data_IF_759205028883
#
_entry.id   IF_759205028883
#
_cell.length_a   1.000
_cell.length_b   1.000
_cell.length_c   1.000
_cell.angle_alpha   90.00
_cell.angle_beta   90.00
_cell.angle_gamma   90.00
#
_symmetry.space_group_name_H-M   'P 1'
#
loop_
_entity.id
_entity.type
_entity.pdbx_description
1 polymer ?
#
# COMPACT_ATOMS: atom_id res chain seq x y z
N UNK A 1 -16.12 -14.44 0.17
CA UNK A 1 -15.97 -15.69 1.05
C UNK A 1 -15.63 -16.67 0.29
N UNK A 2 -14.55 -17.43 0.64
CA UNK A 2 -14.29 -18.05 -0.44
C UNK A 2 -15.31 -19.84 0.04
N UNK A 3 -15.16 -21.06 -0.58
CA UNK A 3 -15.75 -22.16 -0.46
C UNK A 3 -16.11 -23.08 0.50
N UNK A 4 -14.40 -22.75 1.39
CA UNK A 4 -14.65 -23.27 2.63
C UNK A 4 -15.15 -22.80 4.07
N UNK A 5 -15.23 -21.30 4.19
CA UNK A 5 -16.07 -21.09 5.30
C UNK A 5 -14.14 -20.47 6.45
N UNK A 6 -13.62 -20.61 5.22
CA UNK A 6 -12.23 -20.17 5.99
C UNK A 6 -12.54 -18.69 5.61
N UNK A 7 -12.00 -17.99 6.83
CA UNK A 7 -11.62 -16.43 6.70
C UNK A 7 -10.25 -15.95 5.43
N UNK A 8 -10.22 -15.06 4.60
CA UNK A 8 -9.19 -14.78 4.21
C UNK A 8 -8.13 -13.78 4.86
N UNK A 9 -6.84 -14.41 4.57
CA UNK A 9 -5.59 -13.48 5.02
C UNK A 9 -5.31 -12.51 4.16
N UNK A 10 -4.75 -11.60 4.71
CA UNK A 10 -4.08 -9.94 4.09
C UNK A 10 -2.83 -9.72 5.21
N UNK A 11 -1.65 -9.97 3.98
CA UNK A 11 -0.60 -8.74 4.37
C UNK A 11 -0.95 -7.09 4.04
N UNK A 12 -0.08 -5.91 4.96
CA UNK A 12 0.04 -4.97 4.73
C UNK A 12 1.17 -4.87 5.52
N UNK A 13 2.18 -4.16 4.16
CA UNK A 13 2.89 -3.64 4.49
C UNK A 13 3.29 -2.28 5.25
N UNK A 14 3.75 -1.87 6.17
CA UNK A 14 3.67 -0.58 6.73
C UNK A 14 2.33 -0.22 7.37
N UNK A 15 2.11 -1.19 8.07
CA UNK A 15 0.42 -1.54 8.65
C UNK A 15 0.04 -0.67 9.96
N UNK A 16 1.62 -0.42 10.84
CA UNK A 16 1.11 -0.05 11.98
C UNK A 16 0.90 1.15 12.58
N UNK A 17 0.68 2.28 11.24
CA UNK A 17 0.85 3.47 11.38
C UNK A 17 -0.29 4.21 10.07
N UNK A 18 -0.69 5.47 10.36
CA UNK A 18 -0.89 6.48 9.05
C UNK A 18 -2.27 5.43 8.64
N UNK A 19 -2.46 5.81 6.64
CA UNK A 19 -2.85 5.32 6.27
C UNK A 19 -2.81 3.38 6.07
N UNK A 20 -2.16 3.42 6.52
CA UNK A 20 -1.71 1.73 6.19
C UNK A 20 -2.37 0.60 7.69
N UNK A 21 -2.38 1.46 8.99
CA UNK A 21 -3.43 1.36 10.16
C UNK A 21 -4.73 1.18 9.81
N UNK A 22 -5.28 2.66 8.90
CA UNK A 22 -6.97 2.48 8.63
C UNK A 22 -6.69 1.34 7.33
N UNK A 23 -5.74 0.52 6.36
CA UNK A 23 -6.42 -0.23 6.08
C UNK A 23 -6.40 -1.90 6.67
N UNK A 24 -5.45 -1.48 7.66
CA UNK A 24 -5.49 -3.18 8.30
C UNK A 24 -7.00 -3.22 8.96
N UNK A 25 -7.28 -2.15 9.69
CA UNK A 25 -8.94 -1.84 10.49
C UNK A 25 -9.97 -2.19 9.15
N UNK A 26 -9.97 -1.68 8.56
CA UNK A 26 -11.05 -2.34 7.12
C UNK A 26 -10.99 -3.65 6.87
N UNK A 27 -10.03 -3.80 6.72
CA UNK A 27 -9.70 -5.39 6.37
C UNK A 27 -9.93 -6.39 7.08
N UNK A 28 -9.68 -5.92 8.75
CA UNK A 28 -10.43 -6.59 10.15
C UNK A 28 -11.92 -6.78 10.19
N UNK A 29 -12.19 -5.49 9.97
CA UNK A 29 -13.78 -5.25 9.91
C UNK A 29 -14.42 -5.93 8.52
N UNK A 30 -13.95 -6.24 7.74
CA UNK A 30 -14.53 -7.08 6.71
C UNK A 30 -14.33 -8.15 6.65
N UNK A 31 -13.82 -9.21 7.64
CA UNK A 31 -13.55 -10.41 8.11
C UNK A 31 -12.00 -11.07 7.41
N UNK A 32 -11.53 -10.27 7.25
CA UNK A 32 -9.73 -10.94 6.81
C UNK A 32 -9.00 -10.95 8.31
N UNK A 33 -8.35 -12.25 8.44
CA UNK A 33 -6.88 -12.38 9.07
C UNK A 33 -5.82 -11.60 8.88
N UNK A 34 -5.24 -10.37 9.45
CA UNK A 34 -4.44 -9.97 9.30
C UNK A 34 -2.93 -9.51 9.58
N UNK A 35 -2.12 -9.77 8.60
CA UNK A 35 -0.70 -9.95 9.24
C UNK A 35 -0.09 -8.33 8.94
N UNK A 36 -0.01 -8.00 9.86
CA UNK A 36 0.54 -6.12 10.31
C UNK A 36 1.88 -6.26 10.08
N UNK A 37 3.12 -6.02 9.01
CA UNK A 37 3.77 -5.46 8.54
C UNK A 37 4.80 -4.38 9.52
N UNK A 38 5.90 -4.32 9.92
CA UNK A 38 6.14 -2.92 10.39
C UNK A 38 7.59 -3.26 10.43
N UNK A 39 8.97 -2.27 9.89
CA UNK A 39 9.92 -2.32 10.14
C UNK A 39 10.75 -1.87 11.32
N UNK A 40 10.28 -0.24 11.42
CA UNK A 40 11.10 0.00 12.54
C UNK A 40 9.76 0.54 13.81
N UNK A 41 9.15 0.39 13.81
CA UNK A 41 7.38 0.50 14.35
C UNK A 41 6.81 -0.89 14.81
N UNK A 42 7.49 -1.82 15.09
CA UNK A 42 6.89 -3.22 15.47
C UNK A 42 6.07 -3.34 16.32
N UNK A 43 6.35 -2.77 17.96
CA UNK A 43 5.50 -1.60 19.05
C UNK A 43 4.55 -1.38 18.72
N UNK A 44 4.46 -0.23 17.69
CA UNK A 44 3.05 -0.18 17.30
C UNK A 44 2.40 -1.08 16.32
N UNK A 45 2.87 -1.89 16.08
CA UNK A 45 2.08 -2.84 15.13
C UNK A 45 1.26 -3.67 16.07
N UNK A 46 2.22 -4.60 17.08
CA UNK A 46 1.70 -5.06 18.45
C UNK A 46 0.61 -4.64 19.11
N UNK A 47 0.38 -3.03 19.47
CA UNK A 47 -0.24 -2.36 20.13
C UNK A 47 -1.49 -2.84 18.90
N UNK A 48 -1.73 -2.41 17.86
CA UNK A 48 -2.86 -2.74 17.00
C UNK A 48 -3.49 -4.12 16.38
N UNK A 49 -2.02 -5.37 16.88
CA UNK A 49 -2.77 -6.06 17.10
C UNK A 49 -3.72 -6.64 18.68
N UNK A 50 -3.21 -6.35 19.29
CA UNK A 50 -3.96 -5.96 21.06
C UNK A 50 -5.39 -5.25 20.68
N UNK A 51 -5.38 -4.75 20.19
CA UNK A 51 -6.53 -3.67 19.70
C UNK A 51 -7.91 -4.72 19.02
N UNK A 52 -7.18 -5.58 17.58
CA UNK A 52 -8.16 -5.89 17.07
C UNK A 52 -8.27 -7.22 17.37
N UNK A 53 -7.26 -8.11 19.06
CA UNK A 53 -7.57 -8.78 18.90
C UNK A 53 -8.90 -8.98 20.07
N UNK A 54 -8.66 -7.90 20.90
CA UNK A 54 -10.11 -7.04 21.65
C UNK A 54 -11.02 -7.23 21.30
N UNK A 55 -10.85 -6.82 20.27
CA UNK A 55 -12.19 -6.69 19.13
C UNK A 55 -12.65 -8.09 18.23
N UNK A 56 -12.56 -9.23 18.86
CA UNK A 56 -12.24 -10.32 18.39
C UNK A 56 -11.91 -10.75 17.00
N UNK A 57 -10.78 -10.07 16.68
CA UNK A 57 -10.06 -9.90 14.98
C UNK A 57 -8.86 -10.45 15.44
N UNK A 58 -8.73 -11.80 14.19
CA UNK A 58 -7.35 -12.03 13.64
C UNK A 58 -6.46 -11.70 13.78
N UNK A 59 -4.99 -10.85 14.10
CA UNK A 59 -4.02 -10.42 13.48
C UNK A 59 -2.90 -10.86 14.38
N UNK A 60 -1.65 -10.48 13.73
CA UNK A 60 -0.29 -10.70 13.56
C UNK A 60 0.72 -9.35 13.62
N UNK A 61 1.65 -9.61 14.31
CA UNK A 61 2.63 -8.86 13.44
C UNK A 61 4.00 -9.38 13.05
N UNK A 62 4.27 -8.28 12.01
CA UNK A 62 5.66 -9.44 11.16
C UNK A 62 6.73 -8.08 11.39
N UNK A 63 8.07 -8.43 11.79
CA UNK A 63 8.76 -7.22 11.35
C UNK A 63 10.01 -7.80 10.82
N UNK A 64 10.35 -7.02 9.49
CA UNK A 64 11.42 -7.31 8.11
C UNK A 64 11.56 -5.79 8.19
N UNK A 65 13.06 -5.66 7.45
CA UNK A 65 13.54 -4.71 6.81
C UNK A 65 13.16 -5.09 5.12
N UNK A 66 12.56 -4.05 4.34
CA UNK A 66 12.01 -4.07 3.18
C UNK A 66 12.82 -4.18 2.39
N UNK A 67 13.98 -3.44 2.76
CA UNK A 67 15.13 -3.32 1.26
C UNK A 67 16.11 -4.50 1.67
N UNK A 68 16.25 -5.06 2.57
CA UNK A 68 16.49 -6.88 2.48
C UNK A 68 15.50 -7.39 2.16
N UNK A 69 16.25 -8.06 0.55
CA UNK A 69 15.28 -8.71 -0.10
C UNK A 69 14.87 -10.55 0.73
N UNK A 70 16.04 -11.23 1.20
CA UNK A 70 15.81 -12.30 1.59
C UNK A 70 14.70 -11.97 3.05
N UNK A 71 15.40 -11.36 3.89
CA UNK A 71 14.46 -10.89 5.35
C UNK A 71 12.63 -10.67 4.53
N UNK A 72 12.69 -9.99 3.00
CA UNK A 72 11.53 -9.45 2.70
C UNK A 72 10.25 -10.87 2.49
N UNK A 73 11.22 -11.80 1.81
CA UNK A 73 10.61 -13.25 1.26
C UNK A 73 10.64 -13.72 2.65
N UNK A 74 11.56 -13.95 3.78
CA UNK A 74 11.40 -15.06 4.89
C UNK A 74 10.31 -14.51 5.71
N UNK A 75 9.92 -13.05 5.62
CA UNK A 75 9.22 -12.75 6.41
C UNK A 75 7.70 -12.85 5.76
N UNK A 76 7.50 -12.89 4.70
CA UNK A 76 5.89 -13.39 3.78
C UNK A 76 5.83 -14.74 4.06
N UNK A 77 6.85 -15.66 3.82
CA UNK A 77 6.70 -16.75 4.38
C UNK A 77 6.41 -17.19 5.34
N UNK A 78 6.87 -16.68 6.64
CA UNK A 78 6.13 -16.49 8.41
C UNK A 78 4.71 -16.11 8.30
N UNK A 79 3.91 -15.43 7.19
CA UNK A 79 2.97 -15.19 7.30
C UNK A 79 2.23 -16.27 6.95
N UNK A 80 2.37 -16.84 5.71
CA UNK A 80 1.76 -18.41 4.97
C UNK A 80 1.80 -19.41 6.17
N UNK A 81 3.06 -19.09 6.92
CA UNK A 81 2.94 -20.58 7.84
C UNK A 81 2.23 -20.06 9.00
N UNK A 82 2.38 -18.82 9.32
CA UNK A 82 1.16 -18.52 10.63
C UNK A 82 -0.18 -18.88 10.66
N UNK A 83 -1.08 -18.35 9.26
CA UNK A 83 -2.25 -18.61 8.80
C UNK A 83 -2.48 -19.73 8.20
N UNK A 84 -1.37 -20.37 7.42
CA UNK A 84 -1.91 -21.27 6.34
C UNK A 84 -1.73 -20.77 4.86
N UNK A 85 -2.48 -19.39 5.03
CA UNK A 85 -2.54 -18.75 3.45
C UNK A 85 -2.35 -17.95 3.22
N UNK A 86 -2.02 -17.26 2.22
CA UNK A 86 -2.31 -15.32 1.97
C UNK A 86 -3.06 -15.12 0.77
N UNK A 87 -3.94 -14.59 0.82
CA UNK A 87 -5.04 -13.98 -0.06
C UNK A 87 -4.88 -12.63 -0.91
N UNK A 88 -4.57 -11.92 0.36
CA UNK A 88 -4.33 -10.57 0.02
C UNK A 88 -2.93 -10.09 0.25
N UNK A 89 -2.25 -8.76 -0.58
CA UNK A 89 -1.08 -8.21 -0.47
C UNK A 89 -1.20 -6.87 -0.40
N UNK A 90 -0.61 -5.96 0.35
CA UNK A 90 -1.08 -4.67 0.26
C UNK A 90 0.12 -3.58 0.45
N UNK A 91 0.44 -3.52 -0.66
CA UNK A 91 2.25 -2.86 -0.48
C UNK A 91 1.83 -1.19 0.11
N UNK A 92 1.96 -1.26 0.83
CA UNK A 92 1.61 0.17 1.91
C UNK A 92 3.04 0.84 2.11
N UNK A 93 3.84 0.27 2.22
CA UNK A 93 5.51 0.86 2.99
C UNK A 93 5.80 1.93 2.22
N UNK A 94 6.17 2.82 2.47
CA UNK A 94 7.12 3.63 1.74
C UNK A 94 7.77 5.12 2.41
N UNK A 95 8.96 5.26 1.77
CA UNK A 95 9.33 6.93 2.38
C UNK A 95 8.82 8.13 1.96
N UNK A 96 8.29 9.09 2.15
CA UNK A 96 8.45 10.38 1.19
C UNK A 96 9.12 11.42 2.57
N UNK A 97 10.07 12.16 1.82
CA UNK A 97 10.49 13.59 2.95
C UNK A 97 11.18 14.45 1.34
N UNK A 98 11.45 15.24 1.29
CA UNK A 98 12.18 16.49 0.69
C UNK A 98 12.98 15.99 0.13
N UNK A 99 13.66 16.35 -1.02
CA UNK A 99 14.68 16.11 -2.37
C UNK A 99 14.73 16.81 -2.90
N UNK A 100 15.26 18.38 -2.92
CA UNK A 100 15.31 19.08 -4.11
C UNK A 100 16.17 18.92 -4.84
N UNK A 101 16.16 19.45 -6.09
CA UNK A 101 17.03 18.68 -7.53
C UNK A 101 17.88 19.38 -7.27
N UNK A 102 18.54 20.48 -6.88
CA UNK A 102 19.95 21.15 -6.43
C UNK A 102 20.63 20.31 -5.90
N UNK A 103 20.45 19.66 -4.70
CA UNK A 103 20.98 18.65 -3.82
C UNK A 103 21.01 17.49 -3.64
N UNK A 104 20.38 17.17 -4.45
CA UNK A 104 19.62 15.50 -4.79
C UNK A 104 20.84 14.49 -5.00
N UNK A 105 21.26 13.98 -4.79
CA UNK A 105 22.33 12.97 -5.19
C UNK A 105 21.77 11.81 -5.84
N UNK A 106 22.61 11.07 -6.67
CA UNK A 106 22.06 9.99 -7.41
C UNK A 106 21.80 8.81 -6.33
N UNK A 107 22.34 9.19 -4.82
CA UNK A 107 22.35 7.85 -3.56
C UNK A 107 21.05 8.25 -3.11
N UNK A 108 20.65 9.41 -3.15
CA UNK A 108 18.71 9.53 -2.65
C UNK A 108 17.97 8.70 -3.52
N UNK A 109 18.60 8.92 -4.64
CA UNK A 109 17.19 8.41 -5.85
C UNK A 109 17.11 6.40 -5.61
N UNK A 110 18.96 6.43 -5.26
CA UNK A 110 18.69 4.80 -5.59
C UNK A 110 17.55 4.36 -4.22
N UNK A 111 18.49 5.29 -3.11
CA UNK A 111 17.61 4.93 -1.81
C UNK A 111 16.14 4.74 -1.30
N UNK A 112 15.24 5.96 -2.23
CA UNK A 112 14.23 5.92 -2.08
C UNK A 112 13.63 4.71 -3.45
N UNK A 113 14.47 4.65 -4.64
CA UNK A 113 14.13 3.48 -5.22
C UNK A 113 14.19 2.04 -4.75
N UNK A 114 14.96 1.89 -3.67
CA UNK A 114 15.13 0.65 -3.24
C UNK A 114 13.73 0.58 -2.38
N UNK A 115 13.35 1.49 -1.25
CA UNK A 115 12.31 1.53 -0.35
C UNK A 115 11.17 1.24 -1.40
N UNK A 116 11.06 2.42 -2.21
CA UNK A 116 9.50 2.43 -2.61
C UNK A 116 9.23 1.54 -3.52
N UNK A 117 10.07 1.11 -4.43
CA UNK A 117 9.65 0.34 -5.99
C UNK A 117 10.26 -0.94 -5.49
N UNK A 118 11.62 -1.15 -5.43
CA UNK A 118 12.09 -2.56 -5.17
C UNK A 118 11.62 -3.37 -4.41
N UNK A 119 11.38 -2.98 -3.08
CA UNK A 119 10.76 -3.68 -2.12
C UNK A 119 9.38 -4.31 -2.80
N UNK A 120 8.67 -3.52 -3.19
CA UNK A 120 7.47 -3.91 -3.86
C UNK A 120 7.51 -4.97 -4.68
N UNK A 121 8.35 -4.62 -5.51
CA UNK A 121 8.30 -5.62 -6.60
C UNK A 121 8.95 -7.27 -5.90
N UNK A 122 9.78 -7.05 -5.00
CA UNK A 122 10.10 -8.37 -4.41
C UNK A 122 8.78 -9.13 -3.27
N UNK A 123 8.07 -7.63 -2.59
CA UNK A 123 6.73 -8.32 -2.46
C UNK A 123 5.79 -8.99 -3.30
N UNK A 124 5.20 -8.44 -4.23
CA UNK A 124 4.45 -8.79 -5.12
C UNK A 124 4.96 -10.03 -6.25
N UNK A 125 6.19 -10.18 -6.13
CA UNK A 125 6.40 -11.41 -6.87
C UNK A 125 6.63 -12.83 -5.94
N UNK A 126 7.14 -12.75 -4.51
CA UNK A 126 6.90 -13.51 -3.86
C UNK A 126 5.65 -14.04 -3.27
N UNK A 127 4.94 -12.70 -2.90
CA UNK A 127 3.46 -13.25 -2.61
C UNK A 127 2.81 -14.19 -3.91
N UNK A 128 2.93 -13.10 -4.98
CA UNK A 128 2.31 -13.56 -6.04
C UNK A 128 2.21 -15.29 -6.39
N UNK A 129 3.87 -15.61 -6.38
CA UNK A 129 4.15 -17.02 -6.33
C UNK A 129 3.25 -17.73 -5.47
N UNK A 130 2.94 -17.34 -4.23
CA UNK A 130 2.07 -18.10 -3.43
C UNK A 130 0.86 -18.29 -3.63
N UNK A 131 0.60 -16.89 -3.87
CA UNK A 131 -1.02 -17.20 -4.17
C UNK A 131 -1.33 -18.01 -5.74
N UNK A 132 -0.91 -17.85 -6.57
CA UNK A 132 -0.64 -18.35 -7.52
C UNK A 132 -0.99 -20.21 -7.18
N UNK A 133 -0.47 -20.49 -6.23
CA UNK A 133 -0.24 -22.31 -6.12
C UNK A 133 -1.39 -22.61 -5.43
N UNK A 134 -2.39 -21.49 -4.98
CA UNK A 134 -3.10 -21.67 -4.21
C UNK A 134 -4.75 -22.05 -4.94
N UNK A 135 -5.70 -22.44 -4.67
CA UNK A 135 -6.51 -22.93 -5.57
C UNK A 135 -7.75 -21.84 -5.35
N UNK A 136 -8.02 -20.58 -4.60
CA UNK A 136 -8.60 -19.17 -4.62
C UNK A 136 -7.75 -18.68 -5.53
N UNK A 137 -6.50 -18.59 -5.87
CA UNK A 137 -5.60 -17.56 -5.93
C UNK A 137 -5.23 -16.14 -5.20
N UNK A 138 -5.32 -15.19 -5.66
CA UNK A 138 -4.96 -13.94 -4.42
C UNK A 138 -5.56 -12.58 -5.55
N UNK A 139 -5.18 -11.22 -4.84
CA UNK A 139 -5.23 -10.47 -4.92
C UNK A 139 -3.93 -9.54 -4.55
N UNK A 140 -3.72 -8.38 -4.80
CA UNK A 140 -2.26 -7.67 -5.01
C UNK A 140 -2.72 -6.28 -4.98
N UNK A 141 -2.76 -5.63 -4.04
CA UNK A 141 -3.03 -3.54 -4.52
C UNK A 141 -1.81 -2.91 -3.80
N UNK A 142 -1.26 -2.25 -4.76
CA UNK A 142 -0.12 -1.47 -4.46
C UNK A 142 -0.09 0.25 -4.27
N UNK A 143 0.19 0.72 -3.15
CA UNK A 143 0.41 2.12 -3.09
C UNK A 143 0.70 3.13 -3.78
N UNK A 144 0.16 3.79 -4.79
CA UNK A 144 0.97 4.74 -5.42
C UNK A 144 0.79 6.22 -5.16
N UNK A 145 0.80 7.19 -5.68
CA UNK A 145 0.58 8.67 -5.52
C UNK A 145 -0.19 9.32 -7.16
N UNK A 146 -1.34 10.18 -6.49
CA UNK A 146 -1.79 10.68 -7.17
C UNK A 146 -0.87 11.30 -8.11
N UNK A 147 0.42 11.97 -7.31
CA UNK A 147 1.05 13.15 -8.05
C UNK A 147 2.23 12.62 -9.24
N UNK A 148 2.25 11.35 -9.57
CA UNK A 148 2.65 10.48 -10.02
C UNK A 148 2.91 11.47 -11.73
N UNK A 149 0.98 11.55 -12.06
CA UNK A 149 0.98 12.27 -13.46
C UNK A 149 1.19 13.92 -13.07
N UNK A 150 1.38 14.50 -12.04
CA UNK A 150 1.36 15.57 -11.92
C UNK A 150 2.41 16.23 -10.89
N UNK A 151 3.54 15.52 -10.83
CA UNK A 151 4.97 16.51 -10.13
C UNK A 151 4.97 17.63 -9.50
N UNK A 152 5.42 17.85 -8.58
CA UNK A 152 5.63 18.61 -7.77
C UNK A 152 7.10 19.35 -7.50
N UNK A 153 7.71 20.64 -7.04
CA UNK A 153 9.03 20.44 -6.55
C UNK A 153 9.19 19.88 -5.18
N UNK A 154 10.87 19.74 -5.40
CA UNK A 154 11.93 19.33 -4.08
C UNK A 154 11.44 17.63 -3.68
N UNK A 155 10.65 17.24 -4.62
CA UNK A 155 10.47 16.27 -4.04
C UNK A 155 10.92 14.69 -5.30
N UNK A 156 12.06 14.90 -6.08
CA UNK A 156 12.58 14.20 -7.03
C UNK A 156 12.95 13.31 -7.13
N UNK A 157 13.73 12.64 -6.38
CA UNK A 157 14.06 11.10 -5.97
C UNK A 157 12.54 10.54 -5.46
N UNK A 158 11.68 10.98 -4.56
CA UNK A 158 10.46 10.72 -4.54
C UNK A 158 10.09 10.14 -5.80
N UNK A 159 9.24 10.70 -6.58
CA UNK A 159 7.96 10.69 -7.83
C UNK A 159 9.13 9.40 -8.85
N UNK A 160 10.65 9.80 -8.92
CA UNK A 160 11.02 8.66 -9.55
C UNK A 160 11.18 7.37 -9.54
N UNK A 161 10.80 7.13 -7.80
CA UNK A 161 10.36 6.08 -6.71
C UNK A 161 8.73 5.33 -7.62
N UNK A 162 8.61 6.34 -6.98
CA UNK A 162 6.83 6.00 -7.10
C UNK A 162 6.18 6.09 -8.75
N UNK A 163 6.93 6.72 -9.85
CA UNK A 163 6.75 6.31 -11.22
C UNK A 163 6.89 5.32 -11.77
N UNK A 164 7.64 3.97 -11.79
CA UNK A 164 7.08 3.01 -11.52
C UNK A 164 6.41 2.18 -11.22
N UNK A 165 5.30 2.49 -10.21
CA UNK A 165 4.40 1.90 -9.93
C UNK A 165 2.88 1.36 -10.55
N UNK A 166 2.67 2.20 -11.97
CA UNK A 166 1.86 1.87 -12.61
C UNK A 166 2.36 0.54 -13.70
N UNK A 167 3.30 0.80 -14.33
CA UNK A 167 3.75 -0.02 -14.98
C UNK A 167 4.26 -1.14 -14.31
N UNK A 168 4.17 -1.57 -13.24
CA UNK A 168 4.94 -2.67 -12.75
C UNK A 168 3.65 -3.09 -12.16
N UNK A 169 2.76 -2.41 -11.59
CA UNK A 169 1.08 -2.96 -10.99
C UNK A 169 0.60 -3.95 -12.13
N UNK A 170 0.50 -3.35 -13.76
CA UNK A 170 -0.13 -3.75 -14.89
C UNK A 170 0.95 -5.26 -15.44
N UNK A 171 2.46 -5.12 -15.26
CA UNK A 171 3.31 -5.95 -15.57
C UNK A 171 2.79 -7.29 -15.18
N UNK A 172 2.69 -6.97 -13.31
CA UNK A 172 2.54 -7.91 -12.37
C UNK A 172 0.70 -8.56 -12.35
N UNK A 173 -0.09 -7.94 -13.18
CA UNK A 173 -1.25 -8.47 -13.57
C UNK A 173 -1.13 -9.47 -14.52
N UNK A 174 -0.32 -9.16 -15.73
CA UNK A 174 -0.29 -10.33 -16.75
C UNK A 174 0.32 -11.05 -16.69
N UNK A 175 1.68 -11.16 -15.80
CA UNK A 175 2.18 -12.44 -15.45
C UNK A 175 1.58 -13.14 -14.33
N UNK A 176 0.73 -12.64 -13.78
CA UNK A 176 0.39 -13.74 -12.47
C UNK A 176 -1.18 -14.20 -13.53
N UNK A 177 -1.96 -13.69 -13.83
CA UNK A 177 -2.96 -13.61 -14.41
C UNK A 177 -2.82 -15.58 -14.77
N UNK A 178 -4.13 -16.25 -14.48
CA UNK A 178 -5.57 -15.65 -14.15
C UNK A 178 -5.65 -16.16 -12.61
N UNK A 179 -4.46 -16.63 -12.17
CA UNK A 179 -4.83 -16.54 -10.65
C UNK A 179 -4.78 -15.69 -9.46
N UNK A 180 -3.48 -14.56 -10.18
CA UNK A 180 -3.53 -13.51 -9.29
C UNK A 180 -3.86 -11.90 -9.84
N UNK A 181 -5.16 -11.36 -9.23
CA UNK A 181 -5.25 -9.46 -9.60
C UNK A 181 -4.12 -8.77 -8.90
N UNK A 182 -3.90 -7.73 -9.99
CA UNK A 182 -3.29 -6.69 -9.26
C UNK A 182 -3.49 -5.46 -9.91
N UNK A 183 -3.42 -4.63 -8.52
CA UNK A 183 -4.02 -3.40 -8.67
C UNK A 183 -3.24 -2.01 -8.30
N UNK A 184 -3.63 -1.23 -8.07
CA UNK A 184 -3.31 0.28 -7.39
C UNK A 184 -3.93 1.11 -7.00
N UNK A 185 -4.14 2.05 -5.63
CA UNK A 185 -4.53 2.67 -5.58
C UNK A 185 -3.51 4.12 -5.42
N UNK A 186 -4.07 4.69 -6.26
CA UNK A 186 -3.39 6.33 -5.99
C UNK A 186 -4.07 7.68 -5.28
N UNK A 187 -3.49 7.48 -3.85
CA UNK A 187 -3.74 8.56 -2.75
C UNK A 187 -3.20 9.83 -3.54
N UNK A 188 -4.57 10.89 -3.01
CA UNK A 188 -4.51 12.46 -3.12
C UNK A 188 -4.39 12.72 -1.18
N UNK A 189 -4.58 14.18 -1.39
CA UNK A 189 -4.12 14.43 -0.02
C UNK A 189 -5.53 13.95 1.14
N UNK A 190 -4.90 12.91 1.61
CA UNK A 190 -5.86 12.07 2.45
C UNK A 190 -5.53 12.29 3.89
N UNK A 191 -4.02 12.54 4.65
CA UNK A 191 -3.22 12.80 5.27
C UNK A 191 -2.05 13.69 5.31
N UNK A 192 -2.30 14.96 5.45
CA UNK A 192 -1.38 16.33 5.69
C UNK A 192 -0.59 15.71 6.59
N UNK A 193 1.02 16.45 6.24
CA UNK A 193 2.02 16.14 6.84
C UNK A 193 1.52 17.12 8.33
N UNK A 194 1.93 16.46 9.73
CA UNK A 194 1.26 17.43 10.31
C UNK A 194 2.47 18.88 10.68
N UNK A 195 3.30 19.54 9.92
CA UNK A 195 4.55 20.14 10.12
C UNK A 195 4.08 21.38 8.53
N UNK A 196 2.89 20.89 8.28
CA UNK A 196 2.36 21.85 6.92
C UNK A 196 1.68 23.10 7.47
N UNK A 197 2.73 23.92 6.81
CA UNK A 197 1.60 25.30 6.90
C UNK A 197 0.32 25.55 6.72
N UNK A 198 -0.57 26.50 7.14
CA UNK A 198 -1.84 26.37 6.74
C UNK A 198 -1.98 26.87 5.20
N UNK A 199 -1.35 27.89 4.52
CA UNK A 199 -1.55 27.77 3.72
C UNK A 199 -0.58 26.69 2.00
N UNK A 200 -0.19 25.85 3.00
CA UNK A 200 -0.06 24.69 2.09
C UNK A 200 -0.98 23.73 1.88
N UNK A 201 -1.44 23.70 3.56
CA UNK A 201 -2.75 22.59 3.46
C UNK A 201 -3.87 23.25 2.56
N UNK A 202 -4.28 24.86 2.75
CA UNK A 202 -5.34 25.35 1.72
C UNK A 202 -4.83 25.24 0.39
N UNK A 203 -3.51 25.21 -0.16
CA UNK A 203 -3.47 25.20 -1.92
C UNK A 203 -3.76 23.64 -2.00
N UNK A 204 -3.14 22.59 -0.94
CA UNK A 204 -3.45 20.99 -1.18
C UNK A 204 -5.24 20.31 -0.83
N UNK A 205 -5.87 21.40 -0.67
CA UNK A 205 -7.33 21.38 -0.35
C UNK A 205 -8.22 21.59 -2.09
N UNK A 206 -7.93 23.09 -1.77
CA UNK A 206 -8.34 23.45 -3.35
C UNK A 206 -7.65 23.59 -4.13
N UNK A 207 -6.39 22.36 -4.74
CA UNK A 207 -6.03 21.68 -5.46
C UNK A 207 -6.94 20.19 -5.91
N UNK A 208 -8.37 19.92 -4.69
CA UNK A 208 -9.04 19.10 -5.05
C UNK A 208 -10.48 19.55 -5.70
N UNK A 209 -11.41 19.08 -6.66
CA UNK A 209 -12.17 19.31 -7.33
C UNK A 209 -13.39 19.05 -6.25
N UNK A 210 -13.48 18.13 -5.19
CA UNK A 210 -14.30 18.12 -4.22
C UNK A 210 -14.09 18.95 -2.99
N UNK A 211 -13.23 20.07 -3.38
CA UNK A 211 -12.87 21.11 -2.50
C UNK A 211 -12.67 20.82 -0.97
N UNK A 212 -12.17 19.30 -0.46
CA UNK A 212 -11.53 19.03 0.80
C UNK A 212 -10.22 17.93 0.55
N UNK A 213 -9.65 17.66 1.70
CA UNK A 213 -8.98 16.72 2.09
C UNK A 213 -9.91 15.59 2.15
N UNK A 214 -9.30 14.07 1.42
CA UNK A 214 -9.78 12.91 1.96
C UNK A 214 -9.41 12.51 3.43
N UNK A 215 -9.71 11.18 3.80
CA UNK A 215 -9.30 10.94 4.74
C UNK A 215 -9.01 9.25 4.40
N UNK A 216 -7.50 8.95 5.11
CA UNK A 216 -7.49 7.48 5.31
C UNK A 216 -8.14 6.15 4.88
N UNK A 217 -9.67 6.57 5.35
CA UNK A 217 -10.59 5.51 5.48
C UNK A 217 -10.89 5.21 3.70
N UNK A 218 -10.89 6.64 2.96
CA UNK A 218 -11.43 6.62 1.34
C UNK A 218 -10.40 5.60 0.70
N UNK A 219 -8.88 5.35 1.52
CA UNK A 219 -8.00 4.66 0.69
C UNK A 219 -8.12 3.45 0.87
N UNK A 220 -8.38 3.46 2.15
CA UNK A 220 -8.44 2.03 2.85
C UNK A 220 -10.19 1.32 2.29
N UNK A 221 -10.94 1.84 1.77
CA UNK A 221 -12.69 1.21 1.38
C UNK A 221 -11.89 1.10 -0.17
N UNK A 222 -11.23 2.16 -0.81
CA UNK A 222 -10.84 1.60 -2.48
C UNK A 222 -9.91 0.32 -2.66
N UNK A 223 -9.22 -0.03 -1.62
CA UNK A 223 -8.10 -1.03 -1.37
C UNK A 223 -9.00 -2.07 -1.08
N UNK A 224 -9.75 -2.34 -0.28
CA UNK A 224 -11.02 -3.31 -0.19
C UNK A 224 -12.01 -3.84 -1.39
N UNK A 225 -12.16 -2.41 -2.29
CA UNK A 225 -13.29 -2.59 -3.22
C UNK A 225 -12.36 -3.34 -3.96
N UNK A 226 -10.84 -2.99 -4.32
CA UNK A 226 -10.08 -3.67 -5.20
C UNK A 226 -9.53 -4.96 -4.84
N UNK A 227 -9.72 -5.42 -3.78
CA UNK A 227 -9.19 -6.64 -3.09
C UNK A 227 -10.09 -7.97 -3.48
N UNK A 228 -11.85 -7.18 -3.05
CA UNK A 228 -12.90 -7.77 -3.21
C UNK A 228 -13.50 -7.98 -4.16
N UNK A 229 -13.31 -6.93 -5.50
CA UNK A 229 -13.70 -7.25 -7.15
C UNK A 229 -13.22 -7.89 -7.87
N UNK A 230 -13.79 -9.53 -8.21
CA UNK A 230 -12.83 -10.45 -8.47
C UNK A 230 -13.17 -10.50 -10.26
N UNK A 231 -13.31 -9.07 -10.54
CA UNK A 231 -13.43 -9.04 -12.22
C UNK A 231 -12.02 -7.71 -12.66
N UNK A 232 -11.95 -7.09 -11.72
CA UNK A 232 -10.67 -5.74 -12.00
C UNK A 232 -9.16 -6.30 -11.61
N UNK A 233 -7.99 -5.86 -12.74
CA UNK A 233 -7.06 -6.10 -12.66
C UNK A 233 -5.93 -4.89 -13.73
N UNK A 234 -4.70 -4.67 -13.45
CA UNK A 234 -4.71 -3.76 -14.06
C UNK A 234 -4.35 -2.45 -13.85
N UNK A 235 -6.04 -2.33 -12.90
CA UNK A 235 -6.19 -0.37 -12.83
C UNK A 235 -5.20 0.22 -11.88
N UNK A 236 -5.10 1.16 -12.18
CA UNK A 236 -4.82 2.50 -11.38
C UNK A 236 -5.43 3.05 -10.66
N UNK A 237 -6.26 3.24 -9.91
CA UNK A 237 -8.17 4.04 -9.15
C UNK A 237 -7.17 5.38 -8.37
N UNK A 238 -7.04 6.44 -8.94
CA UNK A 238 -6.86 7.23 -7.82
C UNK A 238 -8.04 7.85 -6.92
N UNK A 239 -7.51 7.87 -5.67
CA UNK A 239 -8.53 8.33 -4.80
C UNK A 239 -8.16 10.16 -3.90
N UNK A 240 -8.31 10.66 -4.95
CA UNK A 240 -7.62 12.17 -4.66
C UNK A 240 -8.61 12.98 -4.69
N UNK A 241 -9.73 13.07 -4.77
CA UNK A 241 -10.89 13.84 -4.46
C UNK A 241 -10.77 14.47 -5.90
N UNK A 242 -10.53 14.30 -7.57
CA UNK A 242 -10.30 15.10 -8.44
C UNK A 242 -9.05 15.57 -8.76
N UNK A 243 -8.18 15.35 -7.76
CA UNK A 243 -6.96 16.41 -7.83
C UNK A 243 -6.11 16.20 -9.20
N UNK A 244 -6.30 14.95 -9.83
CA UNK A 244 -5.53 14.35 -10.84
C UNK A 244 -6.24 15.22 -12.19
N UNK A 245 -7.38 15.22 -12.02
CA UNK A 245 -7.34 15.82 -13.53
C UNK A 245 -8.28 17.45 -13.36
N UNK A 246 -8.07 17.91 -11.88
CA UNK A 246 -8.77 19.53 -11.78
C UNK A 246 -8.18 20.09 -12.16
N UNK A 247 -8.52 20.99 -12.91
CA UNK A 247 -7.37 22.55 -13.28
C UNK A 247 -6.99 23.31 -12.15
N UNK A 248 -5.41 23.99 -12.73
CA UNK A 248 -5.03 24.77 -11.95
C UNK A 248 -5.78 25.86 -12.84
N UNK A 249 -6.58 26.59 -11.92
CA UNK A 249 -7.22 27.77 -12.65
C UNK A 249 -6.02 28.73 -11.79
#
# INVERSE_FOLDING_TARGET
MNDNGEQPVALVTGGALRVGRSIVRELAGRGYRVAIHASKSLDRAQELVTELTNEGREAAAFGAELRDEEATRAMIDRVRRHFGRLDALVNNAAIWSPTPLEITAADDVRHFFEINTLSMFVCCQHAGRIMATQPAGGAIVNLGDWAIARPYRDYSAYFVSKGAIPTMTRMFAIELAPKVRVNAVLPGPVLLPEGMSQAERERAIQGTLLGRAGRPENVAQAVAALLENDFITGVCLPVDGGRTIGGLE
#
